data_IF_519324741499
#
_entry.id   IF_519324741499
#
_cell.length_a   1.000
_cell.length_b   1.000
_cell.length_c   1.000
_cell.angle_alpha   90.00
_cell.angle_beta   90.00
_cell.angle_gamma   90.00
#
_symmetry.space_group_name_H-M   'P 1'
#
loop_
_entity.id
_entity.type
_entity.pdbx_description
1 polymer ?
#
# COMPACT_ATOMS: atom_id res chain seq x y z
N UNK A 1 -6.78 0.89 -6.61
CA UNK A 1 -5.49 1.74 -7.10
C UNK A 1 -6.25 2.00 -9.07
N UNK A 2 -5.34 0.41 -9.50
CA UNK A 2 -5.37 0.42 -11.61
C UNK A 2 -6.59 0.80 -11.84
N UNK A 3 -7.50 0.70 -11.44
CA UNK A 3 -8.97 0.83 -11.57
C UNK A 3 -9.15 2.38 -12.25
N UNK A 4 -9.26 2.99 -10.81
CA UNK A 4 -9.21 4.47 -10.87
C UNK A 4 -8.52 5.38 -11.68
N UNK A 5 -7.46 5.28 -11.97
CA UNK A 5 -6.31 5.28 -12.49
C UNK A 5 -6.80 5.35 -14.09
N UNK A 6 -7.13 4.32 -14.65
CA UNK A 6 -7.69 4.10 -15.89
C UNK A 6 -9.05 4.56 -16.28
N UNK A 7 -9.56 4.81 -15.24
CA UNK A 7 -11.46 5.05 -15.12
C UNK A 7 -11.88 5.87 -16.70
N UNK A 8 -11.42 6.89 -16.98
CA UNK A 8 -11.07 7.69 -18.01
C UNK A 8 -10.85 6.94 -19.15
N UNK A 9 -10.21 6.16 -19.20
CA UNK A 9 -9.77 5.08 -20.45
C UNK A 9 -10.58 4.08 -21.03
N UNK A 10 -11.59 3.46 -19.77
CA UNK A 10 -12.36 1.80 -19.82
C UNK A 10 -13.59 3.07 -19.73
N UNK A 11 -14.11 1.75 -20.43
CA UNK A 11 -16.29 2.28 -21.01
C UNK A 11 -16.34 0.77 -20.03
N UNK A 12 -15.56 -0.26 -19.22
CA UNK A 12 -15.62 -0.96 -18.23
C UNK A 12 -16.18 -0.72 -17.07
N UNK A 13 -16.76 -1.67 -16.18
CA UNK A 13 -17.14 -0.86 -14.75
C UNK A 13 -17.10 -1.91 -14.08
N UNK A 14 -16.83 -2.32 -12.71
CA UNK A 14 -15.75 -3.49 -12.01
C UNK A 14 -17.06 -4.13 -11.69
N UNK A 15 -17.06 -5.43 -12.30
CA UNK A 15 -18.66 -6.27 -11.77
C UNK A 15 -18.60 -7.31 -9.85
N UNK A 16 -17.19 -6.95 -9.27
CA UNK A 16 -17.11 -7.41 -8.21
C UNK A 16 -16.13 -6.46 -8.00
N UNK A 17 -16.20 -5.75 -6.35
CA UNK A 17 -14.99 -5.21 -5.72
C UNK A 17 -15.40 -5.74 -4.09
N UNK A 18 -13.79 -5.11 -3.18
CA UNK A 18 -13.84 -5.47 -1.75
C UNK A 18 -13.52 -6.84 -1.57
N UNK A 19 -13.91 -8.10 -2.34
CA UNK A 19 -13.50 -9.45 -1.85
C UNK A 19 -11.85 -9.39 -1.57
N UNK A 20 -12.00 -10.04 -0.59
CA UNK A 20 -10.48 -10.43 0.02
C UNK A 20 -9.70 -11.11 -0.93
N UNK A 21 -10.02 -11.80 -1.86
CA UNK A 21 -9.12 -12.40 -2.74
C UNK A 21 -8.14 -10.98 -3.69
N UNK A 22 -9.21 -10.03 -3.76
CA UNK A 22 -8.88 -8.78 -5.10
C UNK A 22 -7.59 -7.76 -3.90
N UNK A 23 -7.57 -8.07 -2.56
CA UNK A 23 -6.66 -7.42 -1.96
C UNK A 23 -5.37 -7.60 -2.33
N UNK A 24 -4.57 -6.36 -2.68
CA UNK A 24 -3.35 -5.98 -3.19
C UNK A 24 -1.95 -5.45 -2.06
N UNK A 25 -1.87 -6.51 -1.40
CA UNK A 25 -1.53 -5.81 -0.21
C UNK A 25 0.45 -5.65 -0.38
N UNK A 26 0.92 -4.68 0.06
CA UNK A 26 2.10 -3.70 -0.12
C UNK A 26 2.93 -4.19 1.23
N UNK A 27 4.00 -4.74 0.75
CA UNK A 27 5.46 -5.29 2.12
C UNK A 27 6.59 -4.77 1.68
N UNK A 28 6.53 -3.90 2.55
CA UNK A 28 8.02 -3.41 3.01
C UNK A 28 9.11 -4.67 3.68
N UNK A 29 9.87 -4.63 3.23
CA UNK A 29 10.77 -5.63 3.89
C UNK A 29 12.20 -5.15 3.93
N UNK A 30 13.44 -5.50 4.90
CA UNK A 30 14.56 -5.01 5.38
C UNK A 30 15.00 -5.94 4.50
N UNK A 31 16.12 -6.05 3.95
CA UNK A 31 17.30 -6.96 3.39
C UNK A 31 18.48 -7.84 4.18
N UNK A 32 18.20 -8.76 4.52
CA UNK A 32 18.96 -9.78 5.45
C UNK A 32 20.93 -9.34 5.56
N UNK A 33 21.07 -8.35 6.22
CA UNK A 33 22.28 -8.18 6.15
C UNK A 33 23.32 -8.99 6.33
N UNK A 34 23.29 -9.71 7.40
CA UNK A 34 24.41 -10.96 7.62
C UNK A 34 24.55 -12.12 6.15
N UNK A 35 23.62 -11.95 5.21
CA UNK A 35 23.59 -12.59 4.13
C UNK A 35 24.25 -11.73 2.73
N UNK A 36 24.15 -10.51 3.08
CA UNK A 36 24.13 -9.13 1.50
C UNK A 36 25.52 -8.40 2.64
N UNK A 37 26.32 -8.51 2.22
CA UNK A 37 27.63 -7.76 3.33
C UNK A 37 27.55 -6.08 2.22
N UNK A 38 26.67 -5.94 1.32
CA UNK A 38 27.06 -4.72 0.16
C UNK A 38 25.55 -3.74 0.75
N UNK A 39 24.40 -4.59 1.48
CA UNK A 39 23.34 -3.52 1.25
C UNK A 39 23.45 -2.55 2.64
N UNK A 40 22.69 -1.21 2.40
CA UNK A 40 22.69 -0.27 3.46
C UNK A 40 21.31 -1.01 4.33
N UNK A 41 22.15 -1.95 5.65
CA UNK A 41 21.36 -1.93 6.72
C UNK A 41 20.27 -0.64 7.36
N UNK A 42 20.67 0.14 7.46
CA UNK A 42 20.46 1.25 8.40
C UNK A 42 19.70 2.01 7.67
N UNK A 43 20.32 2.43 6.22
CA UNK A 43 19.02 3.03 5.40
C UNK A 43 18.10 1.86 5.06
N UNK A 44 18.03 0.74 5.16
CA UNK A 44 16.51 0.02 4.99
C UNK A 44 15.83 0.11 6.14
N UNK A 45 16.20 -0.17 7.21
CA UNK A 45 15.49 -0.33 8.75
C UNK A 45 14.74 1.39 8.83
N UNK A 46 14.90 2.21 8.56
CA UNK A 46 15.12 3.94 9.02
C UNK A 46 14.03 3.89 7.89
N UNK A 47 13.98 2.98 6.39
CA UNK A 47 12.54 3.02 5.32
C UNK A 47 11.66 2.29 5.83
N UNK A 48 12.17 0.94 6.57
CA UNK A 48 10.84 -0.01 7.15
C UNK A 48 9.72 1.15 8.20
N UNK A 49 10.73 1.76 9.32
CA UNK A 49 10.28 2.42 10.41
C UNK A 49 9.56 3.62 9.48
N UNK A 50 9.88 4.57 8.77
CA UNK A 50 8.87 5.68 8.08
C UNK A 50 8.19 4.65 7.49
N UNK A 51 7.98 3.87 6.49
CA UNK A 51 6.35 3.19 5.83
C UNK A 51 5.76 3.02 6.74
N UNK A 52 6.42 2.37 8.39
CA UNK A 52 5.14 1.72 9.04
C UNK A 52 4.42 2.93 9.85
N UNK A 53 5.33 4.87 9.97
CA UNK A 53 5.07 5.34 10.90
C UNK A 53 3.41 5.99 10.84
N UNK A 54 2.94 6.52 11.55
CA UNK A 54 1.34 6.99 11.85
C UNK A 54 0.97 7.91 10.62
N UNK A 55 2.10 8.58 10.54
CA UNK A 55 1.90 10.01 10.02
C UNK A 55 2.21 9.41 8.28
N UNK A 56 3.20 8.67 7.89
CA UNK A 56 3.31 8.09 6.55
C UNK A 56 1.63 7.74 6.32
N UNK A 57 1.57 6.60 7.14
CA UNK A 57 0.41 5.99 6.85
C UNK A 57 -0.94 7.11 6.64
N UNK A 58 -0.88 7.95 7.17
CA UNK A 58 -2.04 8.65 7.16
C UNK A 58 -1.58 9.15 5.49
N UNK A 59 -0.27 9.90 5.17
CA UNK A 59 -0.18 10.32 3.68
C UNK A 59 -0.79 8.65 2.43
N UNK A 60 -0.31 7.82 2.81
CA UNK A 60 -0.81 6.79 2.16
C UNK A 60 -2.28 6.81 2.08
N UNK A 61 -2.72 7.02 2.56
CA UNK A 61 -4.57 6.80 2.79
C UNK A 61 -5.33 8.08 2.14
N UNK A 62 -3.89 9.54 2.43
CA UNK A 62 -5.12 10.47 1.40
C UNK A 62 -4.47 11.16 0.20
N UNK A 63 -3.21 9.92 -0.76
CA UNK A 63 -3.00 9.87 -1.78
C UNK A 63 -4.17 9.47 -2.73
N UNK A 64 -4.32 10.61 -3.71
CA UNK A 64 -5.17 10.18 -4.60
C UNK A 64 -6.20 10.77 -4.45
N UNK A 65 -6.84 10.90 -3.26
CA UNK A 65 -8.13 12.11 -2.95
C UNK A 65 -8.53 13.08 -3.60
N UNK A 66 -7.58 13.95 -4.33
CA UNK A 66 -7.69 15.32 -5.03
C UNK A 66 -7.95 14.90 -5.76
N UNK A 67 -7.22 14.39 -6.81
CA UNK A 67 -7.70 13.41 -8.03
C UNK A 67 -8.54 12.46 -8.40
N UNK A 68 -9.30 11.74 -7.32
CA UNK A 68 -9.76 10.51 -8.32
C UNK A 68 -11.17 10.47 -6.76
N UNK A 69 -11.44 11.39 -6.17
CA UNK A 69 -12.66 11.49 -5.53
C UNK A 69 -12.44 10.53 -4.36
N UNK A 70 -11.18 9.74 -4.06
CA UNK A 70 -10.97 8.59 -3.25
C UNK A 70 -9.62 7.98 -2.97
N UNK A 71 -9.18 7.79 -2.27
CA UNK A 71 -7.91 7.08 -1.71
C UNK A 71 -7.52 6.19 -2.92
N UNK A 72 -6.25 5.81 -3.42
CA UNK A 72 -6.10 4.87 -4.02
C UNK A 72 -5.05 3.87 -3.39
N UNK A 73 -4.74 4.08 -2.56
CA UNK A 73 -4.22 3.18 -1.14
C UNK A 73 -4.86 3.22 -0.14
N UNK A 74 -4.77 2.00 0.83
CA UNK A 74 -5.59 2.21 2.17
C UNK A 74 -4.59 1.52 2.95
N UNK A 75 -3.83 2.22 3.98
CA UNK A 75 -3.45 2.17 4.92
C UNK A 75 -3.30 0.66 5.97
N UNK A 76 -2.63 -0.29 5.86
CA UNK A 76 -2.16 -1.55 6.49
C UNK A 76 -1.56 -1.84 8.23
N UNK A 77 -0.51 -0.87 7.81
CA UNK A 77 -0.03 -1.34 8.77
C UNK A 77 0.06 -1.44 10.43
N UNK A 78 -0.40 -2.06 11.03
CA UNK A 78 -0.66 -3.18 12.16
C UNK A 78 -2.06 -3.75 12.08
N UNK A 79 -2.47 -3.87 10.92
CA UNK A 79 -4.08 -4.06 10.79
C UNK A 79 -3.90 -6.00 10.19
N UNK A 80 -4.47 -6.66 10.57
CA UNK A 80 -4.51 -8.28 10.36
C UNK A 80 -5.85 -8.00 8.70
N UNK A 81 -5.71 -9.56 7.99
CA UNK A 81 -6.32 -9.58 7.06
C UNK A 81 -7.40 -9.85 7.31
N UNK A 82 -7.87 -9.86 8.48
CA UNK A 82 -9.76 -9.85 8.90
C UNK A 82 -9.85 -8.56 8.99
N UNK A 83 -8.79 -7.80 9.36
CA UNK A 83 -9.29 -5.82 9.47
C UNK A 83 -9.51 -5.48 8.08
N UNK A 84 -9.18 -6.23 7.15
CA UNK A 84 -9.11 -5.81 5.70
C UNK A 84 -10.03 -6.31 5.04
N UNK A 85 -10.45 -7.46 5.27
CA UNK A 85 -11.63 -8.13 4.17
C UNK A 85 -13.25 -7.98 4.74
N UNK A 86 -13.25 -6.88 4.91
CA UNK A 86 -14.79 -6.15 5.47
C UNK A 86 -15.33 -5.62 3.76
#
# INVERSE_FOLDING_TARGET
ATFLAQKQNLKLVPLVEGDAVLLNICHVMQVNPEKFSKVNAEGAKAFVEFMVAPETQKTIGEFGKEKFGQSLFIPDAGKTMSDLAA
#
